data_IF_393764006817
#
_entry.id   IF_393764006817
#
_cell.length_a   1.000
_cell.length_b   1.000
_cell.length_c   1.000
_cell.angle_alpha   90.00
_cell.angle_beta   90.00
_cell.angle_gamma   90.00
#
_symmetry.space_group_name_H-M   'P 1'
#
loop_
_entity.id
_entity.type
_entity.pdbx_description
1 polymer ?
#
# COMPACT_ATOMS: atom_id res chain seq x y z
N UNK A 1 3.30 -11.08 27.57
CA UNK A 1 2.29 -10.42 27.53
C UNK A 1 2.25 -10.74 26.26
N UNK A 2 0.59 -11.58 25.83
CA UNK A 2 0.13 -11.95 24.49
C UNK A 2 -0.25 -10.88 23.88
N UNK A 3 -0.07 -10.45 22.83
CA UNK A 3 -0.59 -9.07 21.83
C UNK A 3 -1.60 -10.39 21.15
N UNK A 4 -3.08 -9.88 21.49
CA UNK A 4 -3.62 -10.40 20.39
C UNK A 4 -3.71 -9.86 18.96
N UNK A 5 -2.97 -10.38 18.27
CA UNK A 5 -3.06 -9.39 16.91
C UNK A 5 -4.37 -10.87 15.98
N UNK A 6 -5.50 -9.49 16.58
CA UNK A 6 -7.02 -10.09 15.78
C UNK A 6 -6.62 -9.81 14.36
N UNK A 7 -6.38 -10.18 13.91
CA UNK A 7 -6.12 -9.56 11.86
C UNK A 7 -8.11 -9.37 11.79
N UNK A 8 -8.06 -8.15 11.26
CA UNK A 8 -9.78 -7.77 11.06
C UNK A 8 -10.03 -8.99 9.99
N UNK A 9 -11.35 -9.31 10.58
CA UNK A 9 -12.36 -10.11 9.18
C UNK A 9 -12.40 -9.49 7.73
N UNK A 10 -12.85 -10.35 6.73
CA UNK A 10 -13.00 -9.50 5.81
C UNK A 10 -13.75 -8.12 6.18
N UNK A 11 -13.94 -7.40 5.11
CA UNK A 11 -14.47 -6.24 5.54
C UNK A 11 -15.39 -5.96 4.64
N UNK A 12 -16.54 -5.89 5.35
CA UNK A 12 -17.93 -5.95 5.04
C UNK A 12 -18.33 -5.08 4.36
N UNK A 13 -19.53 -5.01 2.82
CA UNK A 13 -19.63 -4.42 2.06
C UNK A 13 -19.35 -2.95 2.48
N UNK A 14 -20.69 -2.65 3.62
CA UNK A 14 -20.92 -1.48 4.41
C UNK A 14 -19.30 -0.39 4.79
N UNK A 15 -18.46 -1.03 5.01
CA UNK A 15 -17.09 -0.78 5.85
C UNK A 15 -16.34 -0.42 4.60
N UNK A 16 -16.35 -1.36 3.24
CA UNK A 16 -15.99 -0.63 2.08
C UNK A 16 -16.43 0.44 1.61
N UNK A 17 -18.05 0.65 1.70
CA UNK A 17 -18.41 2.13 1.39
C UNK A 17 -18.43 3.35 2.16
N UNK A 18 -18.56 2.84 3.55
CA UNK A 18 -17.15 4.23 4.24
C UNK A 18 -16.43 4.49 4.04
N UNK A 19 -15.66 3.89 3.84
CA UNK A 19 -13.69 4.05 3.28
C UNK A 19 -14.06 4.47 2.20
N UNK A 20 -14.61 4.49 0.61
CA UNK A 20 -14.11 4.75 -0.54
C UNK A 20 -15.18 6.74 0.27
N UNK A 21 -16.00 6.45 0.78
CA UNK A 21 -16.83 7.77 1.32
C UNK A 21 -15.77 8.77 2.24
N UNK A 22 -15.36 8.38 2.48
CA UNK A 22 -14.05 9.52 3.67
C UNK A 22 -12.98 9.26 2.73
N UNK A 23 -12.80 8.35 1.89
CA UNK A 23 -11.25 9.21 1.05
C UNK A 23 -12.05 9.79 -0.26
N UNK A 24 -12.81 9.66 0.00
CA UNK A 24 -13.34 11.02 -1.56
C UNK A 24 -13.43 12.15 -0.70
N UNK A 25 -13.34 12.51 0.31
CA UNK A 25 -13.75 13.70 1.27
C UNK A 25 -12.35 14.53 1.50
N UNK A 26 -11.53 13.28 1.85
CA UNK A 26 -10.04 13.66 1.91
C UNK A 26 -8.96 13.99 1.01
N UNK A 27 -9.79 13.30 -0.37
CA UNK A 27 -9.28 13.38 -1.72
C UNK A 27 -9.61 14.85 -1.82
N UNK A 28 -10.88 15.36 -1.86
CA UNK A 28 -11.25 16.65 -1.81
C UNK A 28 -10.67 17.97 -1.06
N UNK A 29 -10.37 17.99 -0.18
CA UNK A 29 -9.80 18.32 0.89
C UNK A 29 -8.71 18.60 0.07
N UNK A 30 -7.60 17.47 -0.19
CA UNK A 30 -6.09 17.78 -0.52
C UNK A 30 -5.88 18.67 -1.68
N UNK A 31 -7.22 18.63 -2.63
CA UNK A 31 -7.31 19.37 -3.49
C UNK A 31 -7.89 20.64 -3.95
N UNK A 32 -8.87 20.90 -2.61
CA UNK A 32 -9.02 22.79 -2.36
C UNK A 32 -7.40 23.34 -1.39
N UNK A 33 -7.58 22.83 -0.06
CA UNK A 33 -6.68 23.03 0.75
C UNK A 33 -4.94 22.78 0.50
N UNK A 34 -4.17 22.11 -0.29
CA UNK A 34 -2.76 22.07 -0.79
C UNK A 34 -2.66 20.75 0.20
N UNK A 35 -1.47 20.45 -0.47
CA UNK A 35 -1.17 19.39 0.66
C UNK A 35 -0.71 19.29 2.12
N UNK A 36 -1.50 18.92 3.16
CA UNK A 36 -1.00 19.05 4.02
C UNK A 36 -1.97 18.33 5.25
N UNK A 37 -2.49 16.89 4.61
CA UNK A 37 -3.29 16.08 5.39
C UNK A 37 -2.39 15.19 6.33
N UNK A 38 -2.45 15.43 7.74
CA UNK A 38 -1.48 14.67 8.88
C UNK A 38 -3.11 13.23 9.10
N UNK A 39 -2.90 12.35 7.89
CA UNK A 39 -3.09 11.27 8.80
C UNK A 39 -1.40 10.32 9.36
N UNK A 40 -2.14 10.26 10.59
CA UNK A 40 -1.14 9.12 11.32
C UNK A 40 -1.22 7.41 10.92
N UNK A 41 -0.08 7.39 9.83
CA UNK A 41 0.07 6.54 9.26
C UNK A 41 1.05 5.76 10.45
N UNK A 42 1.41 4.57 10.94
CA UNK A 42 2.24 4.26 12.09
C UNK A 42 3.41 3.81 11.53
N UNK A 43 4.88 4.17 12.06
CA UNK A 43 5.80 4.62 11.43
C UNK A 43 6.73 3.00 10.93
N UNK A 44 7.03 2.46 10.09
CA UNK A 44 7.22 1.38 9.79
C UNK A 44 8.19 0.68 10.79
N UNK A 45 8.85 1.47 11.28
CA UNK A 45 10.16 1.69 11.99
C UNK A 45 10.06 0.68 13.57
N UNK A 46 8.90 1.00 13.61
CA UNK A 46 8.52 0.99 15.16
C UNK A 46 7.86 -0.85 14.78
N UNK A 47 7.60 -1.62 14.32
CA UNK A 47 7.58 -2.66 13.99
C UNK A 47 8.78 -3.36 13.46
N UNK A 48 9.24 -3.51 12.75
CA UNK A 48 10.51 -4.04 12.16
C UNK A 48 11.78 -3.85 12.98
N UNK A 49 11.39 -2.88 13.68
CA UNK A 49 12.75 -2.56 14.87
C UNK A 49 12.67 -3.75 16.27
N UNK A 50 11.89 -4.23 16.18
CA UNK A 50 11.57 -5.53 17.33
C UNK A 50 11.68 -6.56 16.97
N UNK A 51 12.17 -6.78 15.26
CA UNK A 51 12.43 -8.11 14.89
C UNK A 51 13.85 -7.96 14.05
N UNK A 52 14.82 -7.00 14.30
CA UNK A 52 15.91 -6.68 13.60
C UNK A 52 17.18 -7.62 14.38
N UNK A 53 17.69 -8.66 13.30
CA UNK A 53 18.39 -9.61 12.99
C UNK A 53 17.79 -11.30 12.96
N UNK A 54 16.44 -11.04 12.77
CA UNK A 54 15.65 -12.08 12.83
C UNK A 54 15.55 -12.30 10.76
N UNK A 55 14.18 -13.33 10.87
CA UNK A 55 13.69 -13.72 9.73
C UNK A 55 12.11 -13.82 10.25
N UNK A 56 11.56 -13.00 9.11
CA UNK A 56 9.79 -12.95 9.46
C UNK A 56 9.56 -13.52 8.08
N UNK A 57 8.51 -14.27 8.17
CA UNK A 57 7.37 -14.61 7.03
C UNK A 57 6.78 -13.78 6.87
N UNK A 58 6.07 -13.56 5.79
CA UNK A 58 5.62 -12.03 5.21
C UNK A 58 4.87 -11.95 4.02
N UNK A 59 3.58 -11.63 3.77
CA UNK A 59 3.03 -11.27 2.31
C UNK A 59 3.71 -9.61 1.93
N UNK A 60 3.95 -10.04 1.10
CA UNK A 60 4.61 -8.54 0.67
C UNK A 60 3.58 -8.23 -0.95
N UNK A 61 3.28 -6.76 -0.65
CA UNK A 61 2.00 -6.56 -1.29
C UNK A 61 2.83 -4.93 -2.07
N UNK A 62 2.98 -4.82 -3.68
CA UNK A 62 3.49 -4.09 -4.55
C UNK A 62 2.60 -3.13 -5.18
N UNK A 63 1.84 -2.07 -5.27
CA UNK A 63 1.53 -1.72 -6.09
C UNK A 63 2.07 -0.39 -6.77
N UNK A 64 1.62 -0.65 -8.18
CA UNK A 64 2.31 0.82 -9.22
C UNK A 64 1.21 1.48 -9.54
N UNK A 65 1.39 2.60 -10.31
CA UNK A 65 1.04 3.49 -11.37
C UNK A 65 1.16 2.97 -12.71
N UNK A 66 -0.19 2.78 -13.26
CA UNK A 66 -0.10 2.70 -14.62
C UNK A 66 0.12 4.33 -15.74
N UNK A 67 1.23 3.97 -16.10
CA UNK A 67 1.56 5.18 -17.08
C UNK A 67 2.37 6.34 -16.37
N UNK A 68 2.64 6.27 -14.60
CA UNK A 68 3.37 7.27 -13.79
C UNK A 68 4.33 8.16 -14.89
N UNK A 69 5.21 7.31 -15.43
CA UNK A 69 6.10 8.13 -16.44
C UNK A 69 5.86 9.62 -17.12
N UNK A 70 4.14 8.92 -17.86
CA UNK A 70 3.94 9.84 -19.11
C UNK A 70 3.04 11.19 -18.17
N UNK A 71 2.41 10.82 -16.87
CA UNK A 71 2.36 11.55 -15.83
C UNK A 71 3.43 12.35 -15.40
N UNK A 72 4.30 11.92 -15.35
CA UNK A 72 5.49 13.08 -14.52
C UNK A 72 6.17 14.10 -15.40
N UNK A 73 5.84 13.51 -16.42
CA UNK A 73 6.05 14.38 -18.31
C UNK A 73 5.29 15.26 -18.37
N UNK A 74 3.75 15.23 -18.25
CA UNK A 74 2.95 15.99 -18.66
C UNK A 74 2.35 16.97 -18.05
N UNK A 75 2.09 16.37 -16.45
CA UNK A 75 1.70 17.23 -15.06
C UNK A 75 2.52 18.56 -14.57
N UNK A 76 1.61 19.61 -14.18
CA UNK A 76 3.33 20.37 -13.62
C UNK A 76 3.39 19.98 -12.11
N UNK A 77 4.47 20.18 -11.66
CA UNK A 77 5.03 19.23 -10.46
C UNK A 77 4.26 19.58 -9.54
N UNK A 78 3.52 20.79 -9.13
CA UNK A 78 3.01 20.94 -8.06
C UNK A 78 1.90 20.56 -8.29
N UNK A 79 0.74 20.01 -9.38
CA UNK A 79 -0.53 19.12 -9.40
C UNK A 79 -0.23 18.03 -9.25
N UNK A 80 1.43 17.12 -9.50
CA UNK A 80 1.49 16.18 -9.49
C UNK A 80 1.38 15.45 -8.35
N UNK A 81 2.28 16.29 -7.50
CA UNK A 81 2.74 15.99 -6.38
C UNK A 81 1.50 16.10 -5.23
N UNK A 82 0.37 17.06 -5.74
CA UNK A 82 -0.64 16.71 -4.94
C UNK A 82 -1.92 15.28 -5.43
N UNK A 83 -1.40 14.95 -6.42
CA UNK A 83 -2.09 13.78 -6.99
C UNK A 83 -1.65 12.55 -6.07
N UNK A 84 -0.13 12.53 -5.86
CA UNK A 84 0.79 11.73 -5.64
C UNK A 84 0.99 11.65 -4.16
N UNK A 85 0.28 12.47 -3.42
CA UNK A 85 0.14 12.88 -1.57
C UNK A 85 -0.96 11.87 -1.49
N UNK A 86 -2.15 12.64 -2.51
CA UNK A 86 -3.31 11.82 -2.19
C UNK A 86 -3.31 10.33 -2.44
N UNK A 87 -2.99 10.06 -3.19
CA UNK A 87 -3.27 8.65 -3.70
C UNK A 87 -2.14 7.75 -2.46
N UNK A 88 -0.98 7.97 -2.40
CA UNK A 88 0.16 7.52 -1.62
C UNK A 88 -0.74 7.51 0.38
N UNK A 89 -1.56 8.69 0.33
CA UNK A 89 -1.76 8.63 1.60
C UNK A 89 -3.57 7.60 2.03
N UNK A 90 -3.95 7.57 0.95
CA UNK A 90 -4.88 7.07 0.84
C UNK A 90 -4.98 5.13 0.81
N UNK A 91 -3.88 4.87 0.39
CA UNK A 91 -2.88 3.55 -0.17
C UNK A 91 -2.55 3.29 1.45
N UNK A 92 -1.95 3.85 2.07
CA UNK A 92 -1.26 4.07 3.85
C UNK A 92 -2.74 3.87 4.53
N UNK A 93 -3.53 4.14 4.35
CA UNK A 93 -4.98 4.36 5.52
C UNK A 93 -5.57 2.81 4.95
N UNK A 94 -5.23 2.16 3.78
CA UNK A 94 -6.13 1.27 3.15
C UNK A 94 -5.37 0.10 4.01
N UNK A 95 -3.99 0.14 3.53
CA UNK A 95 -2.79 -0.80 4.16
C UNK A 95 -3.17 -0.86 5.70
N UNK A 96 -3.12 0.53 6.50
CA UNK A 96 -3.46 0.07 8.11
C UNK A 96 -4.30 -0.33 8.49
N UNK A 97 -5.68 -0.18 7.67
CA UNK A 97 -7.44 -0.67 7.86
C UNK A 97 -7.42 -2.42 7.81
N UNK A 98 -6.41 -2.76 7.41
CA UNK A 98 -6.20 -4.45 6.63
C UNK A 98 -5.15 -5.16 7.70
N UNK A 99 -4.58 -4.29 8.67
CA UNK A 99 -3.73 -4.74 9.70
C UNK A 99 -1.64 -4.73 9.01
N UNK A 100 -1.55 -4.12 7.60
CA UNK A 100 -0.90 -4.32 7.23
C UNK A 100 0.22 -2.82 6.98
N UNK A 101 1.65 -3.06 7.00
CA UNK A 101 2.75 -1.80 7.52
C UNK A 101 3.30 -1.55 6.12
N UNK A 102 3.34 0.43 5.83
CA UNK A 102 3.82 0.22 4.45
C UNK A 102 5.20 0.54 5.11
N UNK A 103 5.77 -0.28 3.72
CA UNK A 103 7.84 -1.09 4.01
C UNK A 103 8.63 0.28 3.62
N UNK A 104 7.70 0.95 2.42
CA UNK A 104 8.14 2.08 1.80
C UNK A 104 7.50 2.84 0.52
N UNK A 105 7.72 3.96 0.05
CA UNK A 105 7.56 4.43 -1.35
C UNK A 105 8.76 4.54 -2.08
N UNK A 106 8.47 4.09 -3.44
CA UNK A 106 9.37 4.00 -4.27
C UNK A 106 9.26 4.94 -5.58
N UNK A 107 9.49 5.73 -5.71
CA UNK A 107 8.71 6.47 -7.04
C UNK A 107 7.20 6.96 -7.17
N UNK A 108 6.47 6.05 -7.51
CA UNK A 108 5.04 6.31 -7.22
C UNK A 108 4.35 4.69 -7.13
N UNK A 109 5.38 3.97 -6.72
CA UNK A 109 5.59 2.69 -6.29
C UNK A 109 4.60 2.68 -4.66
N UNK A 110 3.58 2.03 -4.28
CA UNK A 110 3.73 1.73 -2.99
C UNK A 110 4.34 -0.14 -2.44
N UNK A 111 5.05 -0.16 -1.75
CA UNK A 111 5.71 -1.27 -0.82
C UNK A 111 4.74 -1.34 0.79
N UNK A 112 4.10 -2.75 1.10
CA UNK A 112 3.69 -2.79 1.88
C UNK A 112 3.67 -4.09 2.17
N UNK A 113 3.57 -4.73 3.35
CA UNK A 113 3.73 -6.26 3.88
C UNK A 113 2.51 -6.74 5.11
N UNK A 114 2.34 -7.58 5.05
CA UNK A 114 1.70 -8.48 6.12
C UNK A 114 2.19 -9.39 6.82
N UNK A 115 2.56 -8.72 8.19
CA UNK A 115 2.97 -9.98 9.15
C UNK A 115 2.05 -11.16 8.92
N UNK A 116 2.79 -12.68 8.90
CA UNK A 116 2.24 -13.95 9.55
C UNK A 116 1.84 -13.77 10.17
N UNK A 117 0.70 -14.23 11.11
CA UNK A 117 0.12 -14.32 12.17
C UNK A 117 0.29 -16.19 13.01
N UNK A 118 -0.99 -16.24 13.41
CA UNK A 118 -0.87 -17.80 13.59
C UNK A 118 -1.67 -18.40 12.26
N UNK A 119 -2.64 -17.69 11.64
CA UNK A 119 -3.38 -18.30 10.43
C UNK A 119 -2.35 -17.64 9.23
N UNK A 120 -1.71 -18.64 8.45
CA UNK A 120 -1.45 -17.97 7.36
C UNK A 120 -2.43 -17.58 6.08
N UNK A 121 -3.73 -18.66 6.00
CA UNK A 121 -4.45 -18.03 5.15
C UNK A 121 -5.20 -16.84 5.07
N UNK A 122 -5.24 -16.78 6.73
CA UNK A 122 -6.32 -15.16 7.30
C UNK A 122 -5.20 -14.29 6.40
N UNK A 123 -4.06 -14.26 6.85
CA UNK A 123 -2.96 -13.55 5.96
C UNK A 123 -3.20 -13.11 4.49
N UNK A 124 -2.91 -14.63 4.07
CA UNK A 124 -3.25 -14.17 1.99
C UNK A 124 -4.29 -13.57 2.21
N UNK A 125 -5.87 -13.78 2.48
CA UNK A 125 -7.09 -13.52 2.54
C UNK A 125 -7.35 -12.23 2.58
N UNK A 126 -6.80 -11.45 3.53
CA UNK A 126 -6.57 -9.73 4.19
C UNK A 126 -5.66 -8.93 3.00
N UNK A 127 -4.46 -9.58 2.67
CA UNK A 127 -3.98 -8.77 1.77
C UNK A 127 -4.27 -8.36 0.39
N UNK A 128 -4.89 -9.79 0.00
CA UNK A 128 -5.71 -9.91 -1.80
C UNK A 128 -7.21 -8.77 -1.29
N UNK A 129 -8.01 -8.99 -0.26
CA UNK A 129 -9.35 -8.07 0.03
C UNK A 129 -8.23 -6.33 0.05
N UNK A 130 -7.21 -6.20 0.95
CA UNK A 130 -6.75 -4.86 0.71
C UNK A 130 -6.16 -4.57 -0.49
N UNK A 131 -5.97 -5.29 -1.82
CA UNK A 131 -5.76 -4.76 -2.79
C UNK A 131 -6.66 -4.53 -3.79
N UNK A 132 -7.57 -5.24 -3.61
CA UNK A 132 -9.19 -5.10 -4.28
C UNK A 132 -10.00 -3.79 -3.77
N UNK A 133 -9.64 -3.10 -2.37
CA UNK A 133 -9.85 -2.35 -1.92
C UNK A 133 -9.60 -0.83 -2.50
N UNK A 134 -8.13 -1.30 -2.44
CA UNK A 134 -7.28 0.07 -3.11
C UNK A 134 -8.06 -0.02 -4.31
N UNK A 135 -7.90 -0.85 -5.44
CA UNK A 135 -8.40 -0.65 -6.72
C UNK A 135 -9.89 0.23 -6.49
N UNK A 136 -10.98 -0.11 -5.90
CA UNK A 136 -12.25 -0.07 -5.93
C UNK A 136 -11.94 1.41 -5.11
N UNK A 137 -11.20 2.06 -4.21
CA UNK A 137 -10.87 3.41 -3.41
C UNK A 137 -10.05 4.40 -4.77
N UNK A 138 -9.45 3.59 -5.64
CA UNK A 138 -8.84 4.51 -6.81
C UNK A 138 -10.27 4.54 -7.70
N UNK A 139 -10.99 4.12 -7.72
CA UNK A 139 -11.79 4.14 -8.97
C UNK A 139 -13.06 5.02 -8.63
N UNK A 140 -13.31 4.88 -7.30
CA UNK A 140 -14.81 5.26 -6.75
C UNK A 140 -14.53 6.64 -5.73
N UNK A 141 -13.43 6.69 -5.66
CA UNK A 141 -13.14 7.76 -4.43
C UNK A 141 -11.65 8.66 -5.31
N UNK A 142 -10.76 8.48 -5.80
CA UNK A 142 -9.51 8.80 -5.86
C UNK A 142 -9.70 9.62 -7.62
N UNK A 143 -9.91 8.99 -8.47
CA UNK A 143 -10.62 9.32 -9.73
C UNK A 143 -11.79 10.07 -10.15
N UNK A 144 -12.69 10.09 -9.39
CA UNK A 144 -13.96 11.13 -9.51
C UNK A 144 -13.52 12.49 -9.31
N UNK A 145 -12.17 12.86 -8.15
CA UNK A 145 -12.03 14.12 -7.73
C UNK A 145 -10.78 14.44 -8.53
N UNK A 146 -10.02 13.96 -9.22
CA UNK A 146 -8.96 14.03 -10.20
C UNK A 146 -9.40 14.36 -11.32
N UNK A 147 -10.55 14.02 -11.78
CA UNK A 147 -11.33 14.08 -13.24
C UNK A 147 -12.00 15.58 -13.23
N UNK A 148 -12.42 15.79 -11.92
CA UNK A 148 -13.06 17.25 -11.71
C UNK A 148 -12.43 17.94 -12.04
N UNK A 149 -11.19 17.74 -12.22
CA UNK A 149 -9.80 18.91 -11.89
C UNK A 149 -9.15 18.91 -13.22
N UNK A 150 -9.54 18.10 -13.97
CA UNK A 150 -9.11 17.68 -15.70
C UNK A 150 -8.04 16.70 -15.81
N UNK A 151 -7.74 15.78 -14.82
CA UNK A 151 -6.82 14.82 -14.76
C UNK A 151 -6.96 13.38 -15.41
N UNK A 152 -6.16 12.73 -16.14
CA UNK A 152 -6.87 11.67 -16.50
C UNK A 152 -6.33 10.46 -15.45
N UNK A 153 -7.33 9.91 -15.19
CA UNK A 153 -7.95 8.73 -14.42
C UNK A 153 -6.56 8.08 -13.93
N UNK A 154 -6.43 7.44 -12.65
CA UNK A 154 -5.28 6.49 -12.07
C UNK A 154 -5.72 4.78 -12.75
N UNK A 155 -4.67 4.19 -12.52
CA UNK A 155 -4.94 2.63 -13.16
C UNK A 155 -4.15 1.82 -12.04
N UNK A 156 -4.31 1.22 -10.93
CA UNK A 156 -3.20 0.26 -10.58
C UNK A 156 -2.62 -0.89 -11.12
N UNK A 157 -1.72 -1.47 -10.85
CA UNK A 157 -0.90 -3.00 -10.75
C UNK A 157 -0.83 -3.40 -9.97
N UNK A 158 -0.79 -4.39 -9.29
CA UNK A 158 -0.84 -5.02 -8.32
C UNK A 158 -0.38 -6.27 -7.72
N UNK A 159 0.82 -6.27 -7.20
CA UNK A 159 1.54 -8.07 -7.19
C UNK A 159 1.41 -8.40 -5.91
N UNK A 160 1.59 -9.25 -5.30
CA UNK A 160 1.29 -10.35 -4.02
C UNK A 160 2.42 -11.34 -4.23
N UNK A 161 3.44 -11.61 -3.08
CA UNK A 161 4.42 -12.37 -3.05
C UNK A 161 4.59 -12.99 -1.57
N UNK A 162 4.60 -14.09 -1.05
CA UNK A 162 5.25 -14.57 0.27
C UNK A 162 6.05 -15.16 0.08
N UNK A 163 7.19 -14.71 1.06
CA UNK A 163 8.18 -15.22 1.45
C UNK A 163 9.11 -14.92 3.11
N UNK A 164 10.28 -15.87 3.49
CA UNK A 164 11.11 -15.23 4.11
C UNK A 164 11.78 -14.04 3.54
N UNK A 165 12.01 -12.91 5.03
CA UNK A 165 12.60 -11.75 4.83
C UNK A 165 13.24 -11.66 5.93
N UNK A 166 14.81 -11.26 5.82
CA UNK A 166 16.29 -11.11 6.67
C UNK A 166 15.33 -9.64 7.36
N UNK A 167 14.78 -9.07 8.50
CA UNK A 167 15.07 -7.73 9.17
C UNK A 167 16.35 -6.97 9.38
N UNK A 168 16.76 -6.36 8.42
CA UNK A 168 17.98 -5.73 8.89
C UNK A 168 18.07 -4.26 9.05
N UNK A 169 18.98 -3.71 9.82
CA UNK A 169 19.11 -2.39 10.10
C UNK A 169 19.92 -1.57 9.59
N UNK A 170 20.23 -0.51 8.98
CA UNK A 170 21.04 0.64 8.76
C UNK A 170 21.32 1.50 9.40
N UNK A 171 22.35 2.22 9.80
CA UNK A 171 22.69 3.46 10.45
C UNK A 171 22.70 4.67 9.22
N UNK A 172 21.98 5.52 9.61
CA UNK A 172 22.48 6.37 8.63
C UNK A 172 22.42 7.68 9.36
N UNK A 173 23.31 8.91 9.58
CA UNK A 173 23.67 9.63 10.50
C UNK A 173 23.18 9.50 11.70
N UNK A 174 23.91 8.29 12.49
CA UNK A 174 23.37 8.31 14.17
C UNK A 174 21.82 7.83 14.43
N UNK A 175 21.29 7.78 13.17
CA UNK A 175 19.69 7.39 12.78
C UNK A 175 19.64 5.84 12.67
N UNK A 176 19.06 4.76 13.08
CA UNK A 176 18.62 3.42 13.04
C UNK A 176 17.59 3.76 12.19
N UNK A 177 17.60 2.90 10.62
CA UNK A 177 16.40 2.45 9.77
C UNK A 177 16.36 0.69 10.27
N UNK A 178 15.24 0.49 10.39
CA UNK A 178 14.59 -0.75 9.86
C UNK A 178 14.28 -1.29 8.42
N UNK A 179 15.20 -1.83 7.60
CA UNK A 179 14.13 -2.73 6.41
C UNK A 179 14.17 -4.15 6.44
N UNK A 180 13.29 -4.53 5.40
CA UNK A 180 13.53 -5.66 5.29
C UNK A 180 14.59 -6.61 3.91
N UNK A 181 15.08 -7.58 3.45
CA UNK A 181 15.37 -8.27 2.78
C UNK A 181 15.09 -9.40 1.97
N UNK A 182 14.43 -10.04 1.11
CA UNK A 182 14.43 -11.10 0.49
C UNK A 182 13.60 -11.44 -0.65
N UNK A 183 13.20 -12.33 -1.20
CA UNK A 183 12.82 -12.27 -2.40
C UNK A 183 11.71 -12.01 -2.67
N UNK A 184 10.83 -12.00 -1.95
CA UNK A 184 9.59 -11.63 -2.23
C UNK A 184 9.16 -10.43 -2.43
N UNK A 185 10.01 -9.31 -2.06
CA UNK A 185 10.24 -7.59 -2.57
C UNK A 185 10.16 -7.87 -4.31
N UNK A 186 11.29 -8.58 -4.42
CA UNK A 186 11.09 -8.53 -6.20
C UNK A 186 10.61 -9.60 -6.82
N UNK A 187 9.85 -10.38 -6.05
CA UNK A 187 8.68 -11.44 -6.84
C UNK A 187 7.32 -10.45 -7.13
N UNK A 188 7.16 -9.71 -5.77
CA UNK A 188 5.87 -8.96 -5.88
C UNK A 188 6.16 -7.60 -7.02
N UNK A 189 7.19 -7.29 -6.89
CA UNK A 189 7.36 -6.14 -8.47
C UNK A 189 7.67 -6.50 -9.78
N UNK A 190 7.65 -7.97 -9.61
CA UNK A 190 7.48 -8.79 -10.89
C UNK A 190 6.45 -8.63 -11.22
N UNK A 191 5.58 -9.23 -10.33
CA UNK A 191 4.30 -9.76 -10.80
C UNK A 191 3.06 -8.55 -10.61
N UNK A 192 3.51 -7.10 -10.23
CA UNK A 192 2.76 -6.21 -10.69
C UNK A 192 3.10 -5.88 -11.90
N UNK A 193 4.28 -6.05 -12.33
CA UNK A 193 5.23 -5.32 -13.70
C UNK A 193 4.19 -6.18 -15.09
N UNK A 194 3.38 -6.97 -14.51
CA UNK A 194 2.84 -8.64 -15.18
C UNK A 194 1.51 -8.09 -15.50
N UNK A 195 1.08 -7.86 -14.41
CA UNK A 195 -0.77 -6.92 -14.28
C UNK A 195 -0.57 -6.43 -15.43
N UNK A 196 -2.19 -6.58 -15.43
CA UNK A 196 -3.05 -5.38 -16.55
C UNK A 196 -3.59 -4.38 -15.26
N UNK A 197 -4.11 -3.43 -16.45
CA UNK A 197 -4.51 -1.96 -15.58
C UNK A 197 -5.84 -2.62 -14.40
N UNK A 198 -5.25 -2.42 -13.24
CA UNK A 198 -6.59 -2.64 -12.55
C UNK A 198 -6.84 -3.96 -11.75
N UNK A 199 -5.76 -4.68 -12.34
CA UNK A 199 -5.51 -5.93 -11.26
C UNK A 199 -4.53 -6.28 -10.71
N UNK A 200 -4.88 -7.65 -9.71
CA UNK A 200 -4.26 -8.12 -8.84
C UNK A 200 -3.37 -9.26 -9.48
N UNK A 201 -2.09 -9.91 -9.49
CA UNK A 201 -1.60 -10.96 -9.61
C UNK A 201 -1.10 -11.17 -8.00
N UNK A 202 -1.24 -12.24 -8.19
CA UNK A 202 -0.71 -13.30 -6.79
C UNK A 202 0.15 -14.42 -7.34
N UNK A 203 1.44 -14.89 -6.49
CA UNK A 203 2.56 -15.68 -6.25
C UNK A 203 0.98 -17.27 -6.14
N UNK A 204 1.58 -18.21 -6.86
CA UNK A 204 1.55 -19.46 -6.43
C UNK A 204 1.10 -19.79 -4.99
N UNK A 205 2.50 -19.19 -4.15
CA UNK A 205 2.75 -19.88 -2.82
C UNK A 205 1.60 -18.95 -1.78
N UNK A 206 1.07 -17.66 -2.33
CA UNK A 206 0.21 -16.93 -1.89
C UNK A 206 -1.63 -17.17 -2.41
N UNK A 207 -1.73 -18.30 -3.43
CA UNK A 207 -2.55 -18.65 -3.48
C UNK A 207 -3.07 -20.15 -2.84
N UNK A 208 -1.82 -20.53 -2.59
CA UNK A 208 -2.12 -22.41 -1.52
C UNK A 208 -2.68 -22.00 -0.10
#
# INVERSE_FOLDING_TARGET
MQHNNTFPQAIESKEIQSLIAQSKTRVLESFEKGSGLNTKVEDPDIFLSKYIGTTLKIVVLYVDLVGSTLMTRSLPVNRLATIMQAFTQEMSIIVSKFGGQILKFVGDAVVAYFPLGASYSLAYNTAVDCSHSMIMVVQEAINPVISMHGYDELQLKIGLDTSEHSVIQYIIDEKPYADILGYGISMAAKLSSLANSNEVIISHTVYM
#
